data_IF_859275306985
#
_entry.id   IF_859275306985
#
_cell.length_a   1.000
_cell.length_b   1.000
_cell.length_c   1.000
_cell.angle_alpha   90.00
_cell.angle_beta   90.00
_cell.angle_gamma   90.00
#
_symmetry.space_group_name_H-M   'P 1'
#
loop_
_entity.id
_entity.type
_entity.pdbx_description
1 polymer ?
#
# COMPACT_ATOMS: atom_id res chain seq x y z
N UNK A 1 -56.79 -8.09 -7.42
CA UNK A 1 -55.54 -8.44 -7.17
C UNK A 1 -54.44 -7.80 -6.10
N UNK A 2 -54.35 -8.62 -5.25
CA UNK A 2 -54.31 -8.15 -3.77
C UNK A 2 -53.30 -7.22 -3.86
N UNK A 3 -53.28 -5.78 -2.42
CA UNK A 3 -52.44 -5.31 -2.27
C UNK A 3 -51.17 -5.96 -1.80
N UNK A 4 -51.06 -7.10 -1.09
CA UNK A 4 -50.48 -8.00 -0.38
C UNK A 4 -49.46 -8.42 -1.35
N UNK A 5 -49.40 -8.81 -2.90
CA UNK A 5 -48.62 -9.03 -4.06
C UNK A 5 -47.43 -8.26 -4.45
N UNK A 6 -47.98 -6.84 -4.46
CA UNK A 6 -47.03 -5.45 -4.53
C UNK A 6 -46.32 -5.39 -3.55
N UNK A 7 -46.26 -5.86 -2.00
CA UNK A 7 -45.73 -5.60 -0.71
C UNK A 7 -44.34 -6.25 -0.97
N UNK A 8 -44.60 -7.84 -1.18
CA UNK A 8 -43.76 -8.69 -1.70
C UNK A 8 -42.63 -8.38 -2.61
N UNK A 9 -43.34 -7.20 -3.53
CA UNK A 9 -41.91 -7.26 -4.77
C UNK A 9 -41.27 -6.18 -4.98
N UNK A 10 -41.64 -5.09 -3.80
CA UNK A 10 -41.01 -3.79 -3.06
C UNK A 10 -39.73 -4.24 -2.43
N UNK A 11 -40.42 -5.37 -1.25
CA UNK A 11 -39.34 -5.60 -0.19
C UNK A 11 -38.31 -7.05 -0.70
N UNK A 12 -38.34 -7.45 -2.27
CA UNK A 12 -37.50 -8.32 -2.81
C UNK A 12 -36.64 -7.42 -3.60
N UNK A 13 -36.97 -6.62 -4.35
CA UNK A 13 -36.33 -5.56 -4.93
C UNK A 13 -35.00 -4.67 -3.92
N UNK A 14 -36.17 -4.09 -2.26
CA UNK A 14 -34.75 -3.72 -1.61
C UNK A 14 -33.93 -4.60 -1.18
N UNK A 15 -34.45 -5.68 -1.40
CA UNK A 15 -33.50 -6.92 -0.88
C UNK A 15 -32.38 -7.20 -1.58
N UNK A 16 -32.66 -7.21 -2.99
CA UNK A 16 -31.96 -6.96 -3.85
C UNK A 16 -31.07 -5.98 -3.84
N UNK A 17 -31.30 -4.83 -3.92
CA UNK A 17 -30.59 -3.40 -3.98
C UNK A 17 -29.56 -3.84 -2.91
N UNK A 18 -30.31 -4.16 -1.88
CA UNK A 18 -29.23 -3.83 -0.61
C UNK A 18 -28.56 -5.14 -0.73
N UNK A 19 -28.58 -6.18 -1.70
CA UNK A 19 -27.52 -7.60 -1.66
C UNK A 19 -26.47 -7.16 -2.30
N UNK A 20 -26.98 -6.21 -3.28
CA UNK A 20 -26.08 -5.43 -4.79
C UNK A 20 -25.26 -4.18 -4.06
N UNK A 21 -25.73 -3.72 -3.10
CA UNK A 21 -24.65 -2.88 -2.00
C UNK A 21 -23.82 -3.29 -1.23
N UNK A 22 -24.34 -4.58 -1.09
CA UNK A 22 -23.62 -5.54 -0.10
C UNK A 22 -22.29 -6.35 -0.42
N UNK A 23 -22.32 -6.39 -2.09
CA UNK A 23 -20.97 -6.87 -2.52
C UNK A 23 -19.51 -6.30 -1.91
N UNK A 24 -18.89 -6.41 -1.12
CA UNK A 24 -17.53 -5.74 -0.42
C UNK A 24 -16.82 -6.18 -1.69
N UNK A 25 -16.70 -7.19 -2.24
CA UNK A 25 -15.38 -7.55 -3.19
C UNK A 25 -15.93 -7.65 -4.55
N UNK A 26 -14.55 -6.72 -5.15
CA UNK A 26 -14.08 -6.42 -6.22
C UNK A 26 -14.70 -7.70 -7.34
N UNK A 27 -15.64 -7.56 -8.17
CA UNK A 27 -16.10 -8.68 -9.30
C UNK A 27 -15.18 -8.58 -10.57
N UNK A 28 -14.06 -7.87 -11.13
CA UNK A 28 -13.48 -7.71 -12.40
C UNK A 28 -12.75 -9.00 -12.05
N UNK A 29 -12.67 -9.54 -13.38
CA UNK A 29 -11.93 -10.88 -13.87
C UNK A 29 -10.15 -10.51 -13.52
N UNK A 30 -9.93 -9.09 -14.09
CA UNK A 30 -8.13 -8.52 -13.59
C UNK A 30 -8.02 -8.60 -11.88
N UNK A 31 -8.82 -8.22 -11.28
CA UNK A 31 -8.84 -8.20 -9.95
C UNK A 31 -8.87 -9.84 -9.42
N UNK A 32 -9.71 -10.90 -9.90
CA UNK A 32 -9.83 -12.33 -9.52
C UNK A 32 -8.35 -12.98 -9.98
N UNK A 33 -8.14 -12.12 -10.80
CA UNK A 33 -6.40 -12.91 -11.37
C UNK A 33 -5.26 -12.46 -10.58
N UNK A 34 -5.32 -11.33 -10.22
CA UNK A 34 -4.35 -10.55 -9.53
C UNK A 34 -4.34 -11.73 -8.14
N UNK A 35 -5.42 -11.34 -7.52
CA UNK A 35 -5.23 -11.91 -6.21
C UNK A 35 -5.50 -13.92 -5.88
N UNK A 36 -5.63 -14.36 -7.64
CA UNK A 36 -6.20 -16.09 -7.42
C UNK A 36 -4.49 -16.46 -6.55
N UNK A 37 -3.60 -16.28 -5.94
CA UNK A 37 -2.57 -16.86 -5.28
C UNK A 37 -3.17 -16.76 -4.37
N UNK A 38 -3.86 -15.93 -3.80
CA UNK A 38 -4.60 -16.39 -2.14
C UNK A 38 -4.83 -17.15 -1.68
N UNK A 39 -5.94 -18.31 -2.89
CA UNK A 39 -6.61 -19.42 -2.72
C UNK A 39 -5.81 -20.39 -2.99
N UNK A 40 -4.41 -20.19 -3.82
CA UNK A 40 -4.06 -21.19 -3.63
C UNK A 40 -2.40 -21.97 -2.86
N UNK A 41 -2.36 -20.80 -1.76
CA UNK A 41 -1.59 -20.66 -0.44
C UNK A 41 -2.16 -21.92 0.02
N UNK A 42 -1.04 -22.92 0.12
CA UNK A 42 -1.08 -23.66 1.82
C UNK A 42 -0.17 -23.17 2.48
N UNK A 43 -0.75 -22.60 3.70
CA UNK A 43 0.21 -22.41 5.03
C UNK A 43 1.46 -23.53 4.95
N UNK A 44 2.66 -22.96 5.41
CA UNK A 44 3.90 -23.61 5.41
C UNK A 44 4.01 -23.99 6.80
N UNK A 45 3.71 -25.39 7.54
CA UNK A 45 4.23 -25.82 8.46
C UNK A 45 5.38 -26.06 9.33
N UNK A 46 6.52 -25.17 8.20
CA UNK A 46 7.49 -25.73 9.16
C UNK A 46 7.72 -24.32 9.64
N UNK A 47 8.17 -24.04 11.16
CA UNK A 47 8.45 -23.19 11.89
C UNK A 47 9.53 -22.28 11.17
N UNK A 48 9.33 -21.09 11.47
CA UNK A 48 10.90 -20.17 11.02
C UNK A 48 12.03 -20.52 11.76
N UNK A 49 13.15 -20.60 11.47
CA UNK A 49 14.37 -20.99 12.44
C UNK A 49 14.83 -19.27 12.39
N UNK A 50 15.33 -19.00 13.72
CA UNK A 50 16.13 -17.89 14.28
C UNK A 50 17.34 -18.24 14.03
N UNK A 51 18.59 -17.31 13.50
CA UNK A 51 19.67 -17.10 13.10
C UNK A 51 20.45 -16.20 13.65
N UNK A 52 21.59 -15.79 13.51
CA UNK A 52 22.16 -15.18 14.37
C UNK A 52 22.20 -13.71 13.40
N UNK A 53 21.70 -14.06 12.22
CA UNK A 53 21.54 -12.59 11.15
C UNK A 53 20.31 -13.00 10.43
N UNK A 54 18.96 -12.06 10.26
CA UNK A 54 18.34 -12.34 9.51
C UNK A 54 17.29 -11.11 9.65
N UNK A 55 16.58 -10.96 8.43
CA UNK A 55 15.48 -10.15 7.70
C UNK A 55 14.15 -10.52 7.87
N UNK A 56 13.21 -10.25 8.52
CA UNK A 56 11.71 -10.40 8.06
C UNK A 56 11.12 -9.41 7.33
N UNK A 57 10.75 -9.34 6.34
CA UNK A 57 10.23 -8.53 5.36
C UNK A 57 8.32 -8.58 5.99
N UNK A 58 7.84 -7.56 6.49
CA UNK A 58 6.22 -7.85 6.53
C UNK A 58 5.47 -7.06 5.64
N UNK A 59 4.39 -7.30 5.49
CA UNK A 59 3.50 -6.86 4.75
C UNK A 59 1.94 -6.72 5.15
N UNK A 60 1.47 -5.91 5.30
CA UNK A 60 -0.37 -5.25 5.38
C UNK A 60 -0.64 -4.70 4.25
N UNK A 61 -0.96 -5.72 3.52
CA UNK A 61 -1.99 -5.98 2.00
C UNK A 61 -3.33 -5.52 2.54
N UNK A 62 -3.88 -4.57 1.77
CA UNK A 62 -5.30 -4.43 1.36
C UNK A 62 -6.17 -4.98 0.55
N UNK A 63 -5.42 -5.44 -0.05
CA UNK A 63 -6.43 -5.93 -1.89
C UNK A 63 -6.81 -5.31 -2.45
N UNK A 64 -6.25 -3.78 -2.46
CA UNK A 64 -6.85 -3.00 -3.55
C UNK A 64 -7.17 -3.33 -5.07
N UNK A 65 -8.73 -3.09 -5.36
CA UNK A 65 -8.49 -3.04 -7.01
C UNK A 65 -7.85 -2.19 -7.73
N UNK A 66 -6.99 -2.76 -8.77
CA UNK A 66 -5.51 -1.64 -9.47
C UNK A 66 -6.36 -1.28 -10.85
N UNK A 67 -7.48 -2.79 -11.22
CA UNK A 67 -7.92 -2.56 -12.26
C UNK A 67 -8.41 -1.14 -13.28
N UNK A 68 -8.32 -0.07 -12.51
CA UNK A 68 -9.10 1.42 -12.80
C UNK A 68 -9.55 2.73 -11.85
N UNK A 69 -9.55 3.56 -12.12
CA UNK A 69 -9.44 4.72 -11.20
C UNK A 69 -10.73 4.46 -9.69
N UNK A 70 -11.55 4.13 -10.33
CA UNK A 70 -12.77 3.78 -10.14
C UNK A 70 -13.16 2.90 -9.16
N UNK A 71 -12.93 1.52 -9.69
CA UNK A 71 -12.36 0.56 -8.84
C UNK A 71 -11.69 0.44 -7.48
N UNK A 72 -10.14 1.47 -7.92
CA UNK A 72 -9.42 1.70 -6.96
C UNK A 72 -9.72 2.43 -5.36
N UNK A 73 -10.45 3.59 -6.21
CA UNK A 73 -10.82 4.67 -4.84
C UNK A 73 -12.16 3.90 -3.98
N UNK A 74 -13.04 2.99 -4.81
CA UNK A 74 -13.71 2.22 -4.32
C UNK A 74 -13.42 1.66 -3.00
N UNK A 75 -12.71 0.31 -3.11
CA UNK A 75 -11.71 -0.21 -2.66
C UNK A 75 -10.51 0.59 -1.52
N UNK A 76 -10.49 1.61 -1.52
CA UNK A 76 -9.46 2.26 -0.57
C UNK A 76 -10.39 2.47 0.27
N UNK A 77 -12.19 3.14 0.07
CA UNK A 77 -12.47 3.86 0.72
C UNK A 77 -13.06 2.51 2.04
N UNK A 78 -13.45 1.59 1.30
CA UNK A 78 -13.69 0.49 1.75
C UNK A 78 -12.94 -0.72 1.53
N UNK A 79 -11.95 -1.62 2.64
CA UNK A 79 -10.87 -2.20 2.63
C UNK A 79 -11.31 -3.41 1.85
N UNK A 80 -10.80 -4.07 0.76
CA UNK A 80 -11.85 -6.23 0.37
C UNK A 80 -11.58 -6.94 1.07
N UNK A 81 -10.36 -6.91 1.59
CA UNK A 81 -9.66 -7.57 3.03
C UNK A 81 -10.38 -7.83 4.28
N UNK A 82 -10.98 -6.74 4.78
CA UNK A 82 -11.21 -6.15 5.88
C UNK A 82 -12.77 -5.81 6.41
N UNK A 83 -13.00 -4.57 5.19
CA UNK A 83 -14.29 -3.94 5.23
C UNK A 83 -14.07 -2.50 6.23
N UNK A 84 -12.40 -2.25 6.34
CA UNK A 84 -12.04 -1.15 7.51
C UNK A 84 -12.36 -0.19 6.34
N UNK A 85 -12.71 1.37 6.61
CA UNK A 85 -12.88 2.27 6.40
C UNK A 85 -12.11 3.47 6.49
N UNK A 86 -11.01 3.28 6.98
CA UNK A 86 -10.08 4.15 7.32
C UNK A 86 -8.67 4.71 6.04
N UNK A 87 -9.05 4.53 4.71
CA UNK A 87 -8.54 4.98 3.69
C UNK A 87 -7.26 4.85 3.46
N UNK A 88 -6.76 3.80 4.18
CA UNK A 88 -5.04 3.31 3.65
C UNK A 88 -4.52 2.86 2.86
N UNK A 89 -3.45 2.74 2.29
CA UNK A 89 -3.00 1.89 1.09
C UNK A 89 -2.02 0.95 1.71
N UNK A 90 -2.44 0.43 2.88
CA UNK A 90 -1.22 -0.19 3.30
C UNK A 90 -0.17 -0.52 4.02
N UNK A 91 1.18 -1.09 4.25
CA UNK A 91 2.13 -0.56 4.71
C UNK A 91 2.69 -1.80 4.78
N UNK A 92 4.20 -1.39 4.12
CA UNK A 92 5.38 -2.67 4.29
C UNK A 92 6.38 -2.21 5.29
N UNK A 93 7.17 -3.36 5.86
CA UNK A 93 8.47 -2.54 6.89
C UNK A 93 9.33 -4.27 6.89
N UNK A 94 10.23 -3.64 7.86
CA UNK A 94 11.02 -4.64 8.12
C UNK A 94 11.49 -5.14 9.75
N UNK A 95 12.02 -5.98 9.87
CA UNK A 95 12.69 -6.51 11.12
C UNK A 95 13.51 -7.24 10.89
N UNK A 96 14.67 -6.19 10.93
CA UNK A 96 16.16 -6.59 10.79
C UNK A 96 16.86 -7.33 12.31
N UNK A 97 17.24 -8.11 12.42
CA UNK A 97 17.95 -8.73 13.94
C UNK A 97 19.85 -9.45 13.66
N UNK A 98 20.32 -8.86 14.21
CA UNK A 98 21.69 -9.36 14.10
C UNK A 98 22.72 -9.68 15.95
N UNK A 99 23.80 -9.70 15.39
CA UNK A 99 24.55 -10.03 16.48
C UNK A 99 25.42 -8.86 16.92
N UNK A 100 26.24 -7.96 16.98
CA UNK A 100 26.91 -7.33 17.37
C UNK A 100 27.51 -6.95 18.72
N UNK A 101 29.11 -7.55 18.89
CA UNK A 101 29.59 -7.56 19.76
C UNK A 101 29.21 -8.55 20.81
N UNK A 102 28.35 -10.02 20.49
CA UNK A 102 27.94 -10.62 21.50
C UNK A 102 26.65 -10.11 22.13
N UNK A 103 25.74 -8.94 21.39
CA UNK A 103 24.55 -8.57 21.82
C UNK A 103 23.83 -8.61 20.34
N UNK A 104 21.90 -9.00 21.20
CA UNK A 104 21.48 -8.98 19.47
C UNK A 104 20.97 -7.62 20.01
N UNK A 105 20.71 -7.10 18.78
CA UNK A 105 20.20 -5.67 17.88
C UNK A 105 19.28 -6.19 17.39
N UNK A 106 17.93 -5.00 17.19
CA UNK A 106 16.79 -5.69 16.42
C UNK A 106 16.04 -3.86 16.02
N UNK A 107 16.18 -3.74 14.60
CA UNK A 107 15.56 -2.71 14.17
C UNK A 107 14.59 -3.11 13.48
N UNK A 108 13.04 -2.23 13.70
CA UNK A 108 12.12 -2.69 13.42
C UNK A 108 11.23 -1.24 12.44
N UNK A 109 10.70 -0.95 11.64
CA UNK A 109 10.40 0.28 11.05
C UNK A 109 10.57 -0.09 8.96
N UNK A 110 9.39 0.94 8.85
CA UNK A 110 9.71 1.20 7.62
C UNK A 110 9.28 2.91 7.17
N UNK A 111 9.50 2.53 5.61
CA UNK A 111 8.88 4.61 5.19
C UNK A 111 7.58 4.82 4.95
N UNK A 112 7.42 5.77 6.02
CA UNK A 112 5.82 6.76 5.46
C UNK A 112 6.36 7.86 5.49
N UNK A 113 5.01 8.62 5.64
CA UNK A 113 4.99 10.03 5.03
C UNK A 113 3.62 10.63 4.52
N UNK A 114 3.16 11.15 3.77
CA UNK A 114 1.87 11.69 3.23
C UNK A 114 1.20 12.21 4.80
N UNK A 115 1.73 12.95 5.58
CA UNK A 115 1.23 13.47 6.76
C UNK A 115 0.53 14.70 6.89
N UNK A 116 0.55 15.10 5.82
CA UNK A 116 -0.05 17.12 5.56
C UNK A 116 0.49 17.96 6.62
N UNK A 117 1.79 17.92 6.89
CA UNK A 117 2.48 18.70 7.97
C UNK A 117 3.02 20.21 6.97
N UNK A 118 4.31 19.25 6.08
CA UNK A 118 4.90 20.45 5.17
C UNK A 118 4.47 20.59 3.98
N UNK A 119 3.87 19.53 3.30
CA UNK A 119 3.81 19.21 1.74
C UNK A 119 1.63 18.84 2.19
N UNK A 120 0.91 19.69 1.52
CA UNK A 120 -0.71 18.99 1.54
C UNK A 120 -0.52 17.53 0.74
N UNK A 121 -1.16 16.64 1.62
CA UNK A 121 -1.78 15.74 1.13
C UNK A 121 -1.37 15.41 -0.65
N UNK A 122 -1.86 14.24 -1.08
CA UNK A 122 -1.94 13.68 -2.71
C UNK A 122 -3.17 14.36 -2.65
N UNK A 123 -4.23 13.56 -2.40
CA UNK A 123 -5.57 13.68 -2.69
C UNK A 123 -6.04 15.36 -2.89
N UNK A 124 -5.94 15.93 -1.65
CA UNK A 124 -5.92 17.58 -1.55
C UNK A 124 -5.67 18.35 -2.41
N UNK A 125 -4.03 17.60 -2.71
CA UNK A 125 -3.22 18.52 -3.92
C UNK A 125 -3.74 18.76 -5.17
N UNK A 126 -4.36 17.35 -5.43
CA UNK A 126 -4.91 17.16 -6.56
C UNK A 126 -6.46 18.03 -6.78
N UNK A 127 -7.47 17.90 -5.78
CA UNK A 127 -8.32 18.88 -5.05
C UNK A 127 -7.94 20.53 -5.34
N UNK A 128 -7.19 20.66 -4.98
CA UNK A 128 -6.58 22.18 -5.63
C UNK A 128 -6.28 22.89 -6.52
N UNK A 129 -5.77 21.70 -7.45
CA UNK A 129 -5.43 21.59 -8.59
C UNK A 129 -6.80 22.28 -9.58
N UNK A 130 -7.80 20.76 -9.18
CA UNK A 130 -8.94 21.19 -9.86
C UNK A 130 -9.79 22.65 -9.55
N UNK A 131 -9.44 23.09 -8.03
CA UNK A 131 -10.43 24.18 -7.54
C UNK A 131 -10.03 25.26 -8.10
N UNK A 132 -8.30 25.69 -7.81
CA UNK A 132 -7.50 26.77 -7.35
C UNK A 132 -6.63 26.92 -8.93
N UNK A 133 -5.98 25.68 -9.53
CA UNK A 133 -5.01 25.42 -10.36
C UNK A 133 -3.72 25.71 -9.72
N UNK A 134 -3.59 25.57 -8.21
CA UNK A 134 -2.35 25.43 -7.55
C UNK A 134 -2.62 24.22 -6.74
N UNK A 135 -1.19 24.05 -6.15
CA UNK A 135 -1.02 22.49 -4.88
C UNK A 135 -1.40 23.17 -3.88
N UNK A 136 -0.72 24.31 -3.20
CA UNK A 136 -0.42 25.17 -2.27
C UNK A 136 -1.11 26.76 -2.40
N UNK A 137 -2.70 26.89 -2.66
CA UNK A 137 -3.08 28.39 -3.32
C UNK A 137 -2.88 29.55 -1.94
N UNK A 138 -2.05 30.74 -2.16
CA UNK A 138 -2.33 31.67 -1.21
C UNK A 138 -3.53 31.98 -1.27
N UNK A 139 -3.89 32.95 -0.59
CA UNK A 139 -5.24 34.21 -0.38
C UNK A 139 -5.02 34.62 -1.77
N UNK A 140 -4.64 35.15 -2.55
CA UNK A 140 -4.77 35.91 -3.95
C UNK A 140 -5.00 35.10 -4.87
N UNK A 141 -4.61 33.69 -5.13
CA UNK A 141 -4.55 32.69 -6.19
C UNK A 141 -5.96 31.79 -6.12
N UNK A 142 -6.57 31.89 -4.49
CA UNK A 142 -7.83 31.71 -4.64
C UNK A 142 -9.11 32.58 -5.60
N UNK A 143 -8.72 33.88 -5.29
CA UNK A 143 -9.45 35.15 -6.21
C UNK A 143 -9.36 34.96 -7.66
N UNK A 144 -8.28 34.49 -7.82
CA UNK A 144 -7.83 34.57 -9.48
C UNK A 144 -7.13 33.17 -9.87
N UNK A 145 -8.08 31.92 -9.37
CA UNK A 145 -7.87 30.48 -10.06
C UNK A 145 -7.20 30.62 -11.26
N UNK A 146 -6.44 29.71 -11.83
CA UNK A 146 -6.20 29.18 -13.01
C UNK A 146 -6.25 28.09 -13.33
N UNK A 147 -6.36 27.34 -14.53
CA UNK A 147 -6.52 26.47 -14.89
C UNK A 147 -5.28 25.19 -15.07
N UNK A 148 -5.26 24.46 -14.32
CA UNK A 148 -4.78 22.71 -14.39
C UNK A 148 -5.19 22.35 -15.43
N UNK A 149 -4.46 21.81 -16.65
CA UNK A 149 -5.56 20.11 -17.00
C UNK A 149 -4.88 19.51 -16.56
N UNK A 150 -3.63 19.13 -15.96
CA UNK A 150 -3.22 17.71 -15.06
C UNK A 150 -3.21 17.46 -14.02
N UNK A 151 -4.49 18.09 -12.78
CA UNK A 151 -4.56 17.92 -11.45
C UNK A 151 -3.69 16.65 -10.53
N UNK A 152 -4.25 15.26 -11.72
CA UNK A 152 -3.46 14.24 -11.15
C UNK A 152 -2.03 13.89 -11.26
N UNK A 153 -0.90 14.93 -11.63
CA UNK A 153 0.41 15.16 -11.84
C UNK A 153 0.95 15.26 -10.20
N UNK A 154 -0.15 15.50 -9.85
CA UNK A 154 0.65 15.51 -8.08
C UNK A 154 0.94 14.22 -7.69
N UNK A 155 0.18 13.01 -8.25
CA UNK A 155 0.73 11.92 -7.78
C UNK A 155 2.17 11.54 -7.95
N UNK A 156 3.40 12.24 -8.93
CA UNK A 156 4.18 12.36 -8.99
C UNK A 156 5.50 12.90 -8.00
N UNK A 157 4.72 13.88 -7.45
CA UNK A 157 5.42 15.15 -6.66
C UNK A 157 6.42 14.11 -5.96
N UNK A 158 6.88 14.79 -5.21
CA UNK A 158 7.75 14.41 -3.74
C UNK A 158 7.65 15.47 -2.67
N UNK A 159 6.74 14.75 -1.51
CA UNK A 159 6.43 15.33 -0.91
C UNK A 159 7.62 15.51 0.55
N UNK A 160 7.46 16.50 1.42
CA UNK A 160 8.77 16.55 2.00
C UNK A 160 8.45 15.99 3.68
N UNK A 161 7.47 15.65 3.91
CA UNK A 161 7.07 15.17 5.28
C UNK A 161 7.21 13.67 5.20
N UNK A 162 7.76 13.04 4.62
CA UNK A 162 8.45 11.09 4.93
C UNK A 162 9.30 11.33 6.40
N UNK A 163 9.46 10.03 6.27
CA UNK A 163 10.05 9.52 7.68
C UNK A 163 10.12 8.10 8.15
N UNK A 164 11.24 7.52 8.63
CA UNK A 164 11.53 6.07 9.50
C UNK A 164 10.35 6.14 10.38
N UNK A 165 9.58 5.59 10.25
CA UNK A 165 8.53 5.10 10.90
C UNK A 165 9.12 4.16 11.63
N UNK A 166 9.53 4.09 12.97
CA UNK A 166 10.00 2.99 14.12
C UNK A 166 8.47 2.20 14.23
N UNK A 167 8.88 0.46 14.42
CA UNK A 167 7.81 -0.57 14.75
C UNK A 167 6.86 -0.98 13.48
N UNK A 168 5.76 -0.99 14.10
CA UNK A 168 4.35 -1.25 12.85
C UNK A 168 3.69 -0.12 12.17
N UNK A 169 3.48 1.07 13.02
CA UNK A 169 2.94 2.16 12.31
C UNK A 169 1.54 2.01 13.08
N UNK A 170 1.02 0.72 13.92
CA UNK A 170 -0.23 0.59 14.49
C UNK A 170 -0.79 -0.34 13.15
N UNK A 171 -0.02 -0.55 11.97
CA UNK A 171 -0.35 -1.89 11.50
C UNK A 171 -0.43 -3.80 11.38
N UNK A 172 -0.93 -4.57 11.04
CA UNK A 172 -1.10 -5.98 11.52
C UNK A 172 -0.69 -6.53 10.50
N UNK A 173 0.58 -7.51 10.13
CA UNK A 173 0.84 -7.89 9.05
C UNK A 173 -0.08 -8.79 8.31
N UNK A 174 -0.46 -8.99 7.06
CA UNK A 174 -0.68 -10.35 6.22
C UNK A 174 -0.12 -11.22 6.01
N UNK A 175 0.99 -10.70 5.82
CA UNK A 175 2.16 -11.98 5.36
C UNK A 175 3.40 -11.33 5.86
N UNK A 176 4.21 -12.25 6.08
CA UNK A 176 5.80 -12.25 6.35
C UNK A 176 7.08 -13.17 6.06
N UNK A 177 7.60 -12.59 5.59
CA UNK A 177 8.84 -13.98 5.47
C UNK A 177 10.20 -13.02 6.01
N UNK A 178 11.12 -14.29 6.30
CA UNK A 178 12.21 -14.62 7.00
C UNK A 178 13.11 -14.60 5.44
N UNK A 179 14.35 -13.76 5.82
CA UNK A 179 15.74 -14.16 4.73
C UNK A 179 17.06 -14.37 5.73
N UNK A 180 17.26 -15.49 5.55
CA UNK A 180 18.74 -15.58 6.61
C UNK A 180 19.76 -14.47 5.77
N UNK A 181 20.66 -13.95 6.33
CA UNK A 181 21.63 -13.08 6.11
C UNK A 181 23.23 -13.63 6.38
N UNK A 182 24.11 -13.37 5.62
CA UNK A 182 25.40 -12.95 6.48
C UNK A 182 25.30 -11.70 6.93
N UNK A 183 26.16 -11.81 8.19
CA UNK A 183 26.91 -10.93 8.15
C UNK A 183 27.50 -9.42 7.57
N UNK A 184 27.80 -9.76 6.78
CA UNK A 184 28.37 -8.89 5.56
C UNK A 184 26.57 -8.31 5.05
N UNK A 185 25.68 -8.86 4.54
CA UNK A 185 24.58 -8.36 4.22
C UNK A 185 23.33 -7.82 5.27
N UNK A 186 24.14 -8.05 6.57
CA UNK A 186 23.15 -7.50 7.71
C UNK A 186 23.82 -6.17 7.75
N UNK A 187 25.31 -6.25 7.62
CA UNK A 187 26.27 -4.84 7.91
C UNK A 187 25.38 -3.86 7.03
N UNK A 188 25.60 -4.04 5.77
CA UNK A 188 25.06 -3.09 4.28
C UNK A 188 24.14 -2.60 4.06
N UNK A 189 22.76 -3.77 4.96
CA UNK A 189 21.52 -2.92 5.23
C UNK A 189 21.85 -2.29 6.51
N UNK A 190 21.94 -2.63 7.66
CA UNK A 190 22.24 -1.52 8.33
C UNK A 190 23.07 -0.26 8.21
N UNK A 191 23.64 0.11 6.97
CA UNK A 191 23.89 1.02 6.81
C UNK A 191 23.35 1.89 5.65
N UNK A 192 22.69 1.36 4.80
CA UNK A 192 21.99 1.75 3.61
C UNK A 192 20.45 2.22 4.58
N UNK A 193 20.13 1.86 6.09
CA UNK A 193 18.71 2.30 6.35
C UNK A 193 19.38 3.60 7.53
N UNK A 194 20.35 4.03 7.64
CA UNK A 194 21.29 5.07 8.38
C UNK A 194 20.29 6.06 7.93
N UNK A 195 19.93 7.07 9.30
CA UNK A 195 19.00 8.04 8.71
C UNK A 195 20.01 9.51 7.92
N UNK A 196 21.33 9.03 7.52
CA UNK A 196 21.88 10.18 6.74
C UNK A 196 22.17 9.61 5.18
N UNK A 197 21.75 7.97 4.99
CA UNK A 197 22.16 7.12 3.82
C UNK A 197 20.93 7.01 3.30
N UNK A 198 19.65 7.06 3.75
CA UNK A 198 18.48 6.79 2.82
C UNK A 198 17.06 8.84 3.03
N UNK A 199 16.88 9.28 2.28
CA UNK A 199 16.28 10.32 2.27
C UNK A 199 14.94 10.27 3.07
N UNK A 200 14.87 9.63 3.96
CA UNK A 200 13.49 9.38 4.45
C UNK A 200 12.47 10.68 4.76
N UNK A 201 12.79 11.50 4.59
CA UNK A 201 12.46 12.95 4.64
C UNK A 201 11.63 13.05 3.19
N UNK A 202 12.07 12.64 2.11
CA UNK A 202 11.31 12.62 1.07
C UNK A 202 10.68 11.19 0.71
N UNK A 203 9.05 11.72 1.03
CA UNK A 203 8.01 10.85 0.22
C UNK A 203 7.55 10.78 -1.12
N UNK A 204 6.94 9.67 -1.64
CA UNK A 204 6.44 9.63 -2.82
C UNK A 204 6.00 8.22 -3.38
N UNK A 205 4.74 8.42 -4.01
CA UNK A 205 3.69 6.97 -4.36
C UNK A 205 4.56 6.43 -5.34
N UNK A 206 5.85 7.08 -6.25
CA UNK A 206 6.01 6.08 -7.90
C UNK A 206 7.69 5.73 -7.38
N UNK A 207 8.04 6.36 -5.82
CA UNK A 207 9.64 6.18 -5.71
C UNK A 207 9.91 5.89 -4.15
N UNK A 208 9.89 6.39 -3.61
CA UNK A 208 10.35 6.50 -2.35
C UNK A 208 9.19 6.66 -0.40
N UNK A 209 8.87 5.22 -0.77
CA UNK A 209 7.40 4.95 0.08
C UNK A 209 8.02 3.64 0.68
N UNK A 210 7.48 3.29 1.74
CA UNK A 210 7.34 1.75 2.11
C UNK A 210 7.77 0.39 1.10
N UNK A 211 6.84 0.36 0.13
CA UNK A 211 7.20 -1.08 -0.70
C UNK A 211 8.74 -0.70 -0.83
N UNK A 212 9.10 0.30 -1.62
CA UNK A 212 10.56 0.70 -2.31
C UNK A 212 11.17 0.47 -1.66
N UNK A 213 11.29 1.09 -0.30
CA UNK A 213 11.76 0.63 0.79
C UNK A 213 12.32 -0.82 1.15
N UNK A 214 11.62 -1.52 1.16
CA UNK A 214 11.52 -3.07 1.69
C UNK A 214 11.81 -3.52 0.59
N UNK A 215 11.87 -3.15 -0.68
CA UNK A 215 12.01 -3.67 -1.68
C UNK A 215 13.42 -3.56 -2.10
N UNK A 216 13.96 -2.25 -2.09
CA UNK A 216 15.51 -2.09 -2.07
C UNK A 216 16.53 -2.73 -0.66
N UNK A 217 15.84 -3.32 0.27
CA UNK A 217 16.60 -3.53 1.29
C UNK A 217 16.09 -5.23 1.19
N UNK A 218 15.32 -5.78 0.41
CA UNK A 218 15.32 -7.27 0.36
C UNK A 218 16.34 -7.37 -0.98
N UNK A 219 16.97 -6.33 -1.70
CA UNK A 219 17.73 -6.90 -2.73
C UNK A 219 18.98 -7.08 -2.18
N UNK A 220 19.43 -5.94 -0.93
CA UNK A 220 20.60 -6.32 -0.22
C UNK A 220 20.87 -7.38 0.19
N UNK A 221 19.81 -8.07 0.80
CA UNK A 221 19.59 -9.70 1.39
C UNK A 221 19.67 -10.53 0.34
N UNK A 222 19.92 -10.09 -0.96
CA UNK A 222 20.03 -11.01 -2.48
C UNK A 222 18.38 -11.65 -2.42
N UNK A 223 17.59 -11.19 -2.31
CA UNK A 223 16.10 -11.37 -2.30
C UNK A 223 15.34 -10.14 -3.58
N UNK A 224 15.32 -10.55 -4.91
CA UNK A 224 14.60 -9.05 -5.55
C UNK A 224 13.09 -9.52 -5.61
N UNK A 225 12.37 -8.75 -5.27
CA UNK A 225 10.82 -8.96 -4.96
C UNK A 225 10.20 -7.87 -6.07
N UNK A 226 9.27 -7.86 -6.48
CA UNK A 226 8.12 -7.22 -7.34
C UNK A 226 7.37 -6.77 -6.67
N UNK A 227 7.35 -5.42 -6.65
CA UNK A 227 6.58 -4.88 -5.85
C UNK A 227 5.69 -3.32 -6.69
N UNK A 228 5.58 -3.72 -7.89
CA UNK A 228 5.16 -2.53 -8.98
C UNK A 228 3.87 -3.17 -10.05
N UNK A 229 2.53 -2.59 -9.90
CA UNK A 229 1.53 -2.21 -10.47
C UNK A 229 1.22 -1.12 -11.12
N UNK A 230 1.10 -0.94 -12.42
CA UNK A 230 0.49 -0.07 -13.03
C UNK A 230 -1.30 -0.05 -13.18
N UNK A 231 -1.14 0.45 -12.84
CA UNK A 231 -3.18 1.20 -12.59
C UNK A 231 -3.23 1.96 -13.75
N UNK A 232 -4.59 2.01 -14.79
CA UNK A 232 -5.27 2.99 -15.27
C UNK A 232 -5.64 4.40 -14.60
N UNK A 233 -5.55 5.27 -14.98
CA UNK A 233 -5.44 6.56 -14.72
C UNK A 233 -7.02 7.15 -15.69
N UNK A 234 -8.75 7.02 -15.02
CA UNK A 234 -9.27 7.75 -16.38
C UNK A 234 -8.94 9.50 -15.84
N UNK A 235 -9.31 9.94 -17.48
CA UNK A 235 -9.43 11.35 -17.81
C UNK A 235 -9.84 12.37 -16.59
N UNK A 236 -11.43 11.54 -15.91
CA UNK A 236 -12.19 12.43 -14.57
C UNK A 236 -12.73 11.31 -14.10
N UNK A 237 -13.23 12.07 -13.25
CA UNK A 237 -13.74 10.72 -11.99
C UNK A 237 -15.24 11.26 -11.04
N UNK A 238 -16.01 10.92 -10.90
CA UNK A 238 -17.21 11.37 -10.19
C UNK A 238 -16.68 11.50 -8.66
N UNK A 239 -16.63 12.18 -8.23
CA UNK A 239 -16.77 12.74 -6.47
C UNK A 239 -17.34 13.76 -5.88
N UNK A 240 -18.37 13.04 -5.16
CA UNK A 240 -18.90 13.82 -4.63
C UNK A 240 -20.39 14.82 -5.06
N UNK A 241 -20.53 14.23 -6.28
CA UNK A 241 -21.71 14.53 -7.43
C UNK A 241 -21.36 15.95 -8.12
N UNK A 242 -20.06 15.59 -8.30
CA UNK A 242 -19.07 16.77 -9.18
C UNK A 242 -18.33 15.72 -10.23
N UNK A 243 -17.90 16.45 -11.42
CA UNK A 243 -17.00 15.24 -12.20
C UNK A 243 -15.96 16.51 -11.47
N UNK A 244 -14.54 15.45 -11.51
CA UNK A 244 -13.49 15.95 -11.15
C UNK A 244 -12.61 15.48 -12.56
N UNK A 245 -11.64 16.57 -12.63
CA UNK A 245 -10.75 16.19 -13.71
C UNK A 245 -8.68 15.78 -13.24
N UNK A 246 -8.97 14.71 -13.96
CA UNK A 246 -7.61 13.96 -13.42
C UNK A 246 -6.66 14.64 -14.30
N UNK A 247 -7.03 14.56 -15.46
CA UNK A 247 -5.47 15.05 -16.64
C UNK A 247 -6.35 15.22 -18.00
N UNK A 248 -5.70 15.83 -18.87
CA UNK A 248 -5.80 16.11 -20.43
C UNK A 248 -5.16 15.74 -21.40
N UNK A 249 -3.41 15.11 -20.54
CA UNK A 249 -2.42 14.61 -21.12
C UNK A 249 -2.55 13.37 -20.46
N UNK A 250 -2.49 12.23 -22.36
CA UNK A 250 -2.38 11.15 -22.06
C UNK A 250 -1.13 10.55 -21.37
N UNK A 251 -0.04 11.57 -20.68
CA UNK A 251 1.25 11.11 -20.34
C UNK A 251 0.88 10.40 -18.71
N UNK A 252 -0.01 11.03 -18.09
CA UNK A 252 -0.74 10.90 -16.65
C UNK A 252 -2.07 9.79 -16.96
N UNK A 253 -1.72 9.00 -17.94
CA UNK A 253 -3.21 8.20 -18.01
C UNK A 253 -3.15 6.69 -17.44
N UNK A 254 -1.58 6.38 -16.55
CA UNK A 254 -1.06 5.47 -15.89
C UNK A 254 -0.23 5.91 -14.68
N UNK A 255 -0.36 5.30 -13.58
CA UNK A 255 0.47 5.26 -13.02
C UNK A 255 0.85 4.48 -12.53
N UNK A 256 2.57 3.94 -11.96
CA UNK A 256 2.80 2.93 -11.71
C UNK A 256 3.42 2.79 -10.15
N UNK A 257 2.94 2.38 -9.67
CA UNK A 257 2.52 2.12 -7.83
C UNK A 257 3.21 0.54 -7.02
N UNK A 258 4.43 1.09 -6.16
CA UNK A 258 4.88 0.27 -5.72
C UNK A 258 3.71 0.30 -4.24
N UNK A 259 3.57 -1.33 -4.14
CA UNK A 259 2.26 -1.72 -3.12
C UNK A 259 3.01 -2.90 -2.39
N UNK A 260 1.85 -2.66 -1.12
CA UNK A 260 1.75 -4.06 0.11
C UNK A 260 1.61 -5.29 -0.93
N UNK A 261 0.65 -5.55 -1.79
CA UNK A 261 -0.39 -6.04 -1.87
C UNK A 261 0.59 -7.01 -3.48
N UNK A 262 1.11 -6.05 -4.12
CA UNK A 262 2.32 -7.00 -4.70
C UNK A 262 3.44 -7.79 -4.34
N UNK A 263 3.89 -7.31 -3.32
CA UNK A 263 4.96 -7.54 -2.29
C UNK A 263 4.12 -8.40 -1.64
N UNK A 264 3.56 -8.62 -0.90
CA UNK A 264 3.09 -9.86 -0.73
C UNK A 264 2.76 -11.25 -1.75
N UNK A 265 2.13 -11.11 -3.13
CA UNK A 265 2.48 -11.85 -3.80
C UNK A 265 4.00 -12.48 -4.43
N UNK A 266 4.73 -11.38 -4.06
CA UNK A 266 6.40 -11.87 -4.58
C UNK A 266 6.66 -12.54 -3.05
N UNK A 267 6.36 -12.20 -2.20
CA UNK A 267 7.37 -12.75 -0.59
C UNK A 267 6.38 -14.23 -0.93
N UNK A 268 5.21 -14.46 -0.98
CA UNK A 268 4.86 -16.25 -0.96
C UNK A 268 5.39 -16.64 -2.04
N UNK A 269 5.39 -16.09 -3.68
CA UNK A 269 6.03 -16.95 -4.34
C UNK A 269 8.20 -17.06 -4.09
N UNK A 270 8.68 -16.15 -3.06
CA UNK A 270 9.51 -16.72 -2.50
C UNK A 270 9.92 -17.86 -2.00
N UNK A 271 8.93 -17.65 -0.99
CA UNK A 271 8.73 -18.55 0.19
C UNK A 271 8.04 -20.04 -0.39
N UNK A 272 7.78 -20.05 -1.87
CA UNK A 272 7.11 -21.17 -2.41
C UNK A 272 8.50 -21.63 -3.10
N UNK A 273 9.36 -21.05 -3.70
CA UNK A 273 10.37 -21.20 -3.97
C UNK A 273 11.96 -21.94 -2.80
N UNK A 274 11.46 -22.06 -1.82
CA UNK A 274 12.38 -22.16 -1.20
C UNK A 274 13.75 -20.64 -0.75
N UNK A 275 13.41 -19.87 -1.17
CA UNK A 275 14.35 -18.48 -1.35
C UNK A 275 14.08 -17.48 0.19
N UNK A 276 12.90 -18.07 0.78
CA UNK A 276 12.87 -17.58 2.12
C UNK A 276 11.83 -18.53 2.93
N UNK A 277 12.02 -18.39 4.15
CA UNK A 277 10.64 -18.97 4.80
C UNK A 277 9.41 -18.01 5.85
N UNK A 278 8.61 -18.82 5.31
CA UNK A 278 7.30 -18.09 6.18
C UNK A 278 7.70 -17.79 7.59
N UNK A 279 7.29 -16.57 7.88
CA UNK A 279 8.13 -15.98 9.49
C UNK A 279 6.56 -15.34 10.13
N UNK A 280 5.10 -15.29 9.63
CA UNK A 280 4.55 -14.50 9.79
C UNK A 280 3.61 -14.99 11.48
N UNK A 281 3.42 -16.58 11.63
CA UNK A 281 3.11 -17.07 13.05
C UNK A 281 4.39 -16.85 14.19
N UNK A 282 5.82 -16.79 13.50
CA UNK A 282 6.71 -16.24 14.64
C UNK A 282 6.41 -14.58 14.80
N UNK A 283 6.36 -13.95 14.24
CA UNK A 283 6.32 -12.57 14.32
C UNK A 283 5.22 -12.63 15.34
N UNK A 284 3.78 -12.34 15.05
CA UNK A 284 2.94 -12.55 15.98
C UNK A 284 2.85 -13.00 17.22
N UNK A 285 3.57 -14.56 17.11
CA UNK A 285 3.74 -14.70 18.72
C UNK A 285 4.65 -13.99 19.49
N UNK A 286 6.17 -13.46 18.85
CA UNK A 286 7.34 -12.84 19.64
C UNK A 286 6.65 -11.60 20.45
N UNK A 287 5.84 -10.85 19.06
CA UNK A 287 5.27 -9.84 19.42
C UNK A 287 3.80 -9.47 20.69
N UNK A 288 3.52 -10.81 20.80
CA UNK A 288 2.49 -10.87 21.87
C UNK A 288 3.24 -10.76 23.43
N UNK A 289 4.56 -10.60 23.33
CA UNK A 289 5.60 -10.44 24.97
C UNK A 289 6.18 -9.37 24.74
N UNK A 290 6.21 -8.14 23.74
CA UNK A 290 6.68 -7.27 24.06
C UNK A 290 5.74 -5.30 24.01
#
# INVERSE_FOLDING_TARGET
MDFKVRSYFLSLIIICILSTLTSCCPSSSAYRELYSHLRQYKKTRVPMREENYFLIILVNARHLDYTDTRSFFHTVAKHPRDATKNGDLGHAWIYLQGNINGRIVVIEGGHSGERGMTDVRYFDGIMNYNDWGYVNPTLEQRKHPCYEPNPVKYLWATLNDGYFQQGTGGHRPTYAAKISLTKQQFNAIIQAIKIDAYPYHHYSLTQQQCSNFVSKISELAGLKLESEIAMPIYPSVWYRGQMVRLWEDPQYSVIKLATPDILEKSLMKAVQKGNAEYALDWYLNNKSHN
#
